data_IF_098936161483
#
_entry.id   IF_098936161483
#
_cell.length_a   1.000
_cell.length_b   1.000
_cell.length_c   1.000
_cell.angle_alpha   90.00
_cell.angle_beta   90.00
_cell.angle_gamma   90.00
#
_symmetry.space_group_name_H-M   'P 1'
#
loop_
_entity.id
_entity.type
_entity.pdbx_description
1 polymer ?
#
# COMPACT_ATOMS: atom_id res chain seq x y z
N UNK A 1 -7.94 8.13 -12.50
CA UNK A 1 -7.26 7.55 -13.79
C UNK A 1 -8.30 7.92 -14.72
N UNK A 2 -7.65 7.83 -16.57
CA UNK A 2 -9.02 8.46 -17.71
C UNK A 2 -9.93 7.23 -18.00
N UNK A 3 -11.04 7.28 -18.73
CA UNK A 3 -11.48 6.32 -18.88
C UNK A 3 -10.89 5.15 -20.23
N UNK A 4 -10.24 6.14 -20.71
CA UNK A 4 -8.94 5.39 -21.87
C UNK A 4 -8.54 4.41 -21.21
N UNK A 5 -8.56 4.30 -20.24
CA UNK A 5 -7.67 3.23 -19.72
C UNK A 5 -8.24 1.37 -19.80
N UNK A 6 -7.18 0.77 -20.30
CA UNK A 6 -7.67 -0.76 -20.77
C UNK A 6 -7.03 -1.92 -19.57
N UNK A 7 -8.12 -2.60 -19.72
CA UNK A 7 -7.47 -3.66 -18.42
C UNK A 7 -6.49 -4.83 -19.50
N UNK A 8 -5.67 -5.01 -18.42
CA UNK A 8 -4.36 -5.79 -19.19
C UNK A 8 -4.43 -7.32 -18.37
N UNK A 9 -3.93 -8.25 -19.29
CA UNK A 9 -3.90 -9.44 -18.57
C UNK A 9 -2.05 -10.04 -18.14
N UNK A 10 -1.65 -9.12 -18.60
CA UNK A 10 0.05 -9.16 -18.71
C UNK A 10 0.38 -9.30 -17.19
N UNK A 11 1.26 -10.34 -17.01
CA UNK A 11 1.44 -10.23 -15.47
C UNK A 11 2.54 -9.42 -15.16
N UNK A 12 3.30 -8.61 -16.42
CA UNK A 12 4.70 -7.87 -15.60
C UNK A 12 3.98 -6.30 -15.65
N UNK A 13 2.61 -6.11 -16.20
CA UNK A 13 1.94 -4.56 -15.83
C UNK A 13 1.86 -4.68 -14.17
N UNK A 14 1.52 -5.40 -13.48
CA UNK A 14 1.64 -5.42 -11.69
C UNK A 14 2.92 -4.90 -11.54
N UNK A 15 3.93 -4.71 -12.34
CA UNK A 15 5.34 -4.56 -11.53
C UNK A 15 5.76 -4.79 -10.11
N UNK A 16 4.99 -5.44 -9.70
CA UNK A 16 5.23 -6.80 -8.63
C UNK A 16 4.09 -6.36 -7.36
N UNK A 17 3.16 -5.43 -7.67
CA UNK A 17 2.10 -4.95 -6.63
C UNK A 17 0.98 -6.82 -6.56
N UNK A 18 1.03 -6.96 -5.75
CA UNK A 18 -0.43 -7.68 -5.02
C UNK A 18 -1.55 -7.45 -5.74
N UNK A 19 -2.00 -7.63 -6.84
CA UNK A 19 -3.63 -6.79 -7.45
C UNK A 19 -3.84 -8.27 -7.93
N UNK A 20 -4.96 -8.03 -7.98
CA UNK A 20 -5.97 -9.00 -8.90
C UNK A 20 -6.38 -8.51 -10.36
N UNK A 21 -6.08 -7.25 -10.74
CA UNK A 21 -6.82 -6.38 -12.27
C UNK A 21 -5.54 -5.33 -12.30
N UNK A 22 -5.56 -5.14 -13.56
CA UNK A 22 -4.52 -4.17 -13.81
C UNK A 22 -5.02 -2.92 -15.10
N UNK A 23 -5.30 -1.97 -14.80
CA UNK A 23 -5.17 -1.41 -16.16
C UNK A 23 -4.33 -0.35 -16.30
N UNK A 24 -4.20 -0.04 -17.95
CA UNK A 24 -3.04 0.19 -17.90
C UNK A 24 -3.33 1.76 -18.88
N UNK A 25 -2.99 3.01 -18.53
CA UNK A 25 -3.14 4.16 -19.14
C UNK A 25 -2.64 4.42 -20.62
N UNK A 26 -3.70 5.00 -22.02
CA UNK A 26 -3.66 4.79 -22.97
C UNK A 26 -2.91 6.24 -23.75
N UNK A 27 -3.86 7.36 -22.54
CA UNK A 27 -3.89 8.97 -23.54
C UNK A 27 -4.86 8.76 -24.45
N UNK A 28 -5.51 10.07 -24.18
CA UNK A 28 -6.75 10.72 -25.02
C UNK A 28 -6.71 12.01 -24.90
N UNK A 29 -7.39 12.69 -26.08
CA UNK A 29 -7.65 14.16 -25.88
C UNK A 29 -8.12 14.94 -25.14
N UNK A 30 -9.36 13.71 -24.52
CA UNK A 30 -9.96 14.52 -22.91
C UNK A 30 -8.67 14.25 -22.05
N UNK A 31 -8.05 13.40 -21.72
CA UNK A 31 -6.46 13.54 -21.05
C UNK A 31 -5.10 14.38 -20.58
N UNK A 32 -5.67 14.89 -22.03
CA UNK A 32 -4.51 15.73 -22.85
C UNK A 32 -3.18 14.65 -23.45
N UNK A 33 -3.53 13.09 -23.59
CA UNK A 33 -2.66 12.30 -23.79
C UNK A 33 -1.68 11.62 -22.40
N UNK A 34 -2.38 11.86 -20.97
CA UNK A 34 -1.36 11.54 -19.97
C UNK A 34 -2.18 10.01 -19.53
N UNK A 35 -2.96 9.73 -19.82
CA UNK A 35 -3.95 8.82 -19.25
C UNK A 35 -4.38 8.79 -18.36
N UNK A 36 -4.49 9.89 -17.52
CA UNK A 36 -4.85 10.46 -15.85
C UNK A 36 -5.81 11.61 -16.02
N UNK A 37 -6.35 11.54 -15.19
CA UNK A 37 -7.51 12.85 -14.51
C UNK A 37 -7.87 13.11 -13.14
N UNK A 38 -8.06 14.41 -12.41
CA UNK A 38 -7.68 14.36 -11.26
C UNK A 38 -6.76 14.05 -10.17
N UNK A 39 -6.47 13.91 -9.20
CA UNK A 39 -5.77 13.28 -8.16
C UNK A 39 -6.79 12.89 -6.93
N UNK A 40 -6.03 11.48 -6.12
CA UNK A 40 -6.95 10.97 -5.15
C UNK A 40 -5.56 10.86 -4.07
N UNK A 41 -5.97 11.06 -2.46
CA UNK A 41 -5.38 10.94 -1.56
C UNK A 41 -4.81 9.29 -1.00
N UNK A 42 -3.77 9.07 -1.14
CA UNK A 42 -2.79 7.63 -0.40
C UNK A 42 -2.49 8.21 1.18
N UNK A 43 -3.02 7.70 2.37
CA UNK A 43 -2.83 8.38 3.44
C UNK A 43 -2.95 7.22 3.84
N UNK A 44 -1.73 6.75 4.93
CA UNK A 44 -2.22 6.09 6.28
C UNK A 44 -2.36 6.81 7.88
N UNK A 45 -2.80 6.62 8.89
CA UNK A 45 -3.06 7.19 9.84
C UNK A 45 -2.36 6.20 11.48
N UNK A 46 -1.35 6.56 11.35
CA UNK A 46 -0.57 5.77 13.04
C UNK A 46 -1.66 6.03 13.85
N UNK A 47 -2.21 5.51 15.06
CA UNK A 47 -2.66 5.74 15.56
C UNK A 47 -2.28 5.11 17.05
N UNK A 48 -1.73 5.77 18.15
CA UNK A 48 -1.06 5.94 19.44
C UNK A 48 -2.22 4.83 20.45
N UNK A 49 -3.05 4.38 20.04
CA UNK A 49 -4.53 4.40 20.93
C UNK A 49 -3.91 2.72 22.37
N UNK A 50 -2.94 2.15 21.52
CA UNK A 50 -2.50 0.95 21.96
C UNK A 50 -0.90 1.18 22.99
N UNK A 51 -1.24 0.52 23.96
CA UNK A 51 0.55 1.20 24.68
C UNK A 51 1.36 0.41 24.22
N UNK A 52 1.31 -0.58 23.74
CA UNK A 52 2.33 -1.32 22.95
C UNK A 52 3.58 -0.97 21.56
N UNK A 53 2.54 0.08 21.21
CA UNK A 53 3.24 1.05 19.78
C UNK A 53 3.28 2.18 20.37
N UNK A 54 2.82 2.59 21.36
CA UNK A 54 3.64 3.58 21.70
C UNK A 54 4.65 3.94 22.80
N UNK A 55 5.14 2.17 23.04
CA UNK A 55 6.30 1.94 24.11
C UNK A 55 7.19 1.74 23.03
N UNK A 56 6.73 1.18 22.03
CA UNK A 56 7.88 0.99 20.73
C UNK A 56 8.13 1.78 19.95
N UNK A 57 7.71 3.38 19.95
CA UNK A 57 8.07 4.34 19.50
C UNK A 57 9.04 5.12 20.49
N UNK A 58 8.92 4.74 21.78
CA UNK A 58 9.31 5.47 22.83
C UNK A 58 11.18 5.06 22.92
N UNK A 59 10.70 3.54 22.92
CA UNK A 59 11.53 2.24 22.72
C UNK A 59 12.51 3.08 21.51
N UNK A 60 12.52 3.38 20.57
CA UNK A 60 13.22 4.11 19.30
C UNK A 60 13.62 2.23 18.67
N UNK A 61 12.79 2.00 18.66
CA UNK A 61 12.35 0.10 18.03
C UNK A 61 12.74 0.35 16.33
N UNK A 62 12.63 -0.65 15.63
CA UNK A 62 12.94 -0.26 13.99
C UNK A 62 11.21 -0.22 13.36
N UNK A 63 11.62 0.58 12.57
CA UNK A 63 10.21 1.48 11.67
C UNK A 63 9.74 0.20 11.43
N UNK A 64 9.98 -1.61 11.15
CA UNK A 64 9.59 -2.83 10.75
C UNK A 64 9.00 -3.23 11.54
N UNK A 65 9.02 -2.93 13.49
CA UNK A 65 8.44 -3.44 14.22
C UNK A 65 7.37 -2.72 14.77
N UNK A 66 7.35 -1.23 14.36
CA UNK A 66 6.44 -0.04 14.23
C UNK A 66 5.03 -0.64 13.19
N UNK A 67 5.72 -0.78 12.31
CA UNK A 67 5.13 -1.19 10.86
C UNK A 67 3.80 -2.23 11.39
N UNK A 68 4.49 -3.48 11.50
CA UNK A 68 4.08 -4.45 12.05
C UNK A 68 2.64 -4.43 13.40
N UNK A 69 3.14 -3.76 14.52
CA UNK A 69 1.99 -3.50 15.59
C UNK A 69 0.88 -2.66 15.38
N UNK A 70 1.42 -1.47 14.70
CA UNK A 70 0.26 -0.83 13.98
C UNK A 70 -0.67 -1.43 12.71
N UNK A 71 -0.39 -2.12 12.21
CA UNK A 71 -1.06 -3.01 10.90
C UNK A 71 -1.90 -3.93 12.00
N UNK A 72 -1.41 -4.72 13.02
CA UNK A 72 -1.90 -5.64 13.79
C UNK A 72 -2.77 -4.62 14.68
N UNK A 73 -2.57 -3.86 14.80
CA UNK A 73 -3.65 -2.81 15.58
C UNK A 73 -4.77 -2.44 15.15
N UNK A 74 -4.78 -2.67 13.38
CA UNK A 74 -5.87 -2.40 12.39
C UNK A 74 -5.63 -1.44 11.86
N UNK A 75 -4.19 -0.63 11.70
CA UNK A 75 -3.73 0.60 11.09
C UNK A 75 -3.91 -0.32 9.05
N UNK A 76 -4.06 0.64 8.09
CA UNK A 76 -3.97 0.00 7.32
C UNK A 76 -3.18 0.89 6.62
N UNK A 77 -2.12 -0.09 5.96
CA UNK A 77 -0.94 0.78 5.25
C UNK A 77 -1.33 1.24 4.07
N UNK A 78 0.09 2.54 3.38
CA UNK A 78 -0.16 3.24 2.45
C UNK A 78 -0.30 2.27 0.64
N UNK A 79 0.59 0.95 1.72
CA UNK A 79 0.42 0.07 0.44
C UNK A 79 -0.76 -0.56 -0.02
N UNK A 80 -1.18 -1.18 1.20
CA UNK A 80 -2.56 -1.73 1.07
C UNK A 80 -3.83 -1.02 0.66
N UNK A 81 -3.56 0.44 0.64
CA UNK A 81 -4.43 1.40 -0.08
C UNK A 81 -4.21 1.58 -1.36
N UNK A 82 -3.12 1.52 -2.00
CA UNK A 82 -2.67 1.69 -3.17
C UNK A 82 -2.66 0.32 -4.22
N UNK A 83 -2.67 -0.69 -3.59
CA UNK A 83 -2.90 -1.93 -4.09
C UNK A 83 -4.64 -1.93 -4.43
N UNK A 84 -5.20 -1.75 -3.38
CA UNK A 84 -6.48 -1.25 -3.38
C UNK A 84 -7.25 -0.19 -4.58
N UNK A 85 -6.37 0.64 -4.71
CA UNK A 85 -6.60 1.56 -5.50
C UNK A 85 -6.24 1.41 -6.92
N UNK A 86 -5.24 0.27 -6.96
CA UNK A 86 -5.08 -0.28 -8.36
C UNK A 86 -6.31 -1.27 -8.43
N UNK A 87 -6.49 -2.00 -8.01
CA UNK A 87 -7.83 -2.93 -8.13
C UNK A 87 -9.09 -2.30 -8.74
N UNK A 88 -9.45 -0.93 -8.00
CA UNK A 88 -10.32 -0.45 -8.50
C UNK A 88 -10.64 0.13 -9.50
N UNK A 89 -8.89 0.50 -10.14
CA UNK A 89 -9.15 1.09 -11.17
C UNK A 89 -8.97 2.59 -11.33
N UNK A 90 -8.53 3.20 -9.82
CA UNK A 90 -7.80 4.42 -10.01
C UNK A 90 -6.97 4.90 -10.14
N UNK A 91 -6.09 4.12 -9.67
CA UNK A 91 -4.66 4.32 -10.55
C UNK A 91 -4.53 3.07 -11.00
N UNK A 92 -2.99 3.22 -11.59
CA UNK A 92 -1.83 2.09 -12.39
C UNK A 92 -0.98 2.00 -11.56
N UNK A 93 -0.31 0.59 -11.66
CA UNK A 93 0.94 0.16 -10.67
C UNK A 93 1.98 0.99 -11.07
N UNK A 94 1.94 1.68 -12.11
CA UNK A 94 3.03 2.58 -12.96
C UNK A 94 3.53 3.45 -12.03
N UNK A 95 1.68 3.95 -11.97
CA UNK A 95 1.66 5.39 -11.18
C UNK A 95 1.85 5.30 -9.48
N UNK A 96 1.90 4.34 -8.56
CA UNK A 96 1.78 3.62 -7.44
C UNK A 96 3.68 3.65 -7.20
N UNK A 97 4.01 2.35 -8.41
CA UNK A 97 5.91 2.83 -8.49
C UNK A 97 6.40 4.14 -8.31
N UNK A 98 5.94 5.25 -9.32
CA UNK A 98 6.19 6.29 -9.55
C UNK A 98 6.35 6.88 -7.90
N UNK A 99 5.18 6.93 -7.18
CA UNK A 99 4.82 7.49 -6.42
C UNK A 99 5.67 7.09 -4.98
N UNK A 100 5.50 6.06 -4.93
CA UNK A 100 6.27 5.04 -3.50
C UNK A 100 7.40 4.05 -3.69
N UNK A 101 7.42 4.21 -5.01
CA UNK A 101 8.63 3.24 -5.34
C UNK A 101 9.08 2.14 -5.09
N UNK A 102 9.80 0.95 -4.88
CA UNK A 102 10.16 -0.18 -5.01
C UNK A 102 9.76 -0.80 -3.58
N UNK A 103 9.38 -1.10 -2.23
CA UNK A 103 9.26 -1.16 -1.29
C UNK A 103 9.72 -2.98 -1.18
N UNK A 104 10.14 -3.37 -0.06
CA UNK A 104 10.30 -5.05 0.29
C UNK A 104 8.72 -5.18 0.63
N UNK A 105 8.39 -5.73 -0.41
CA UNK A 105 6.92 -5.96 -0.80
C UNK A 105 5.83 -7.58 0.31
N UNK A 106 7.64 -8.53 0.62
CA UNK A 106 7.57 -9.03 1.63
C UNK A 106 6.47 -9.35 3.75
N UNK A 107 6.15 -7.76 3.10
CA UNK A 107 5.14 -7.47 4.37
C UNK A 107 3.98 -6.68 4.60
N UNK A 108 3.84 -6.89 3.17
CA UNK A 108 2.26 -6.12 2.83
C UNK A 108 1.17 -7.20 2.70
N UNK A 109 1.63 -8.64 2.44
CA UNK A 109 0.84 -9.45 2.65
C UNK A 109 1.42 -10.78 3.26
N UNK A 110 0.85 -10.48 4.76
CA UNK A 110 0.97 -11.58 5.39
C UNK A 110 0.07 -11.80 6.84
N UNK A 111 -0.88 -11.72 6.92
CA UNK A 111 -1.76 -12.82 7.88
C UNK A 111 -1.13 -13.56 8.26
N UNK A 112 0.78 -13.68 8.96
CA UNK A 112 0.88 -14.80 9.44
C UNK A 112 0.98 -14.19 11.25
N UNK A 113 0.37 -15.01 11.48
CA UNK A 113 0.58 -14.86 13.35
C UNK A 113 1.68 -14.58 13.83
N UNK A 114 2.69 -14.43 14.25
CA UNK A 114 4.07 -14.43 14.74
C UNK A 114 3.70 -14.56 16.25
N UNK A 115 3.16 -15.52 17.10
CA UNK A 115 3.52 -14.90 18.72
C UNK A 115 3.98 -14.36 19.25
N UNK A 116 3.61 -13.32 19.84
CA UNK A 116 4.20 -12.34 20.72
C UNK A 116 4.96 -13.31 21.48
N UNK A 117 6.15 -13.32 21.80
CA UNK A 117 6.76 -14.05 22.93
C UNK A 117 6.20 -13.63 24.35
N UNK A 118 5.93 -14.25 25.06
CA UNK A 118 5.42 -13.35 26.48
C UNK A 118 6.61 -12.59 27.25
N UNK A 119 5.52 -11.22 27.21
CA UNK A 119 6.25 -10.43 27.74
C UNK A 119 6.31 -10.89 29.21
N UNK A 120 7.80 -11.37 29.96
CA UNK A 120 7.69 -11.45 30.77
C UNK A 120 7.68 -10.08 31.32
N UNK A 121 6.32 -10.26 32.50
CA UNK A 121 6.51 -8.72 33.64
C UNK A 121 7.51 -8.96 34.70
N UNK A 122 8.84 -8.33 34.68
CA UNK A 122 9.08 -8.20 35.97
C UNK A 122 8.40 -6.88 36.89
#
# INVERSE_FOLDING_TARGET
MCSCAVVTEDADARLGLAVERVMIPRGCDRCGGTGYLGRFLLTEMLTLARDELAHAVLARSEAAVIERLAVGAGMVSRWQRAARAVDEGMTSPAEVRRVLGFGNEERACVGMAVELPPQRLE
#
